data_IF_874446297376
#
_entry.id   IF_874446297376
#
_cell.length_a   1.000
_cell.length_b   1.000
_cell.length_c   1.000
_cell.angle_alpha   90.00
_cell.angle_beta   90.00
_cell.angle_gamma   90.00
#
_symmetry.space_group_name_H-M   'P 1'
#
loop_
_entity.id
_entity.type
_entity.pdbx_description
1 polymer ?
#
# COMPACT_ATOMS: atom_id res chain seq x y z
N UNK A 1 8.31 10.57 -7.72
CA UNK A 1 8.47 9.49 -6.18
C UNK A 1 9.75 9.49 -6.24
N UNK A 2 9.98 9.35 -4.40
CA UNK A 2 11.61 9.41 -3.91
C UNK A 2 11.53 8.16 -3.29
N UNK A 3 12.76 7.69 -3.21
CA UNK A 3 12.98 6.27 -3.08
C UNK A 3 14.59 6.12 -2.23
N UNK A 4 14.45 5.18 -1.32
CA UNK A 4 16.06 5.00 -0.80
C UNK A 4 16.58 3.40 -1.43
N UNK A 5 17.37 3.01 -2.05
CA UNK A 5 18.03 1.77 -2.35
C UNK A 5 19.03 1.89 -1.24
N UNK A 6 18.96 0.47 -0.73
CA UNK A 6 19.79 -0.39 0.10
C UNK A 6 20.31 -1.62 -1.03
N UNK A 7 21.68 -1.41 -1.10
CA UNK A 7 22.20 -2.61 -1.90
C UNK A 7 23.74 -3.12 -0.92
N UNK A 8 23.51 -4.47 -0.82
CA UNK A 8 24.69 -5.11 -0.23
C UNK A 8 26.17 -4.71 -1.13
N UNK A 9 27.25 -4.66 -0.26
CA UNK A 9 28.46 -4.32 -0.66
C UNK A 9 29.07 -5.15 -1.59
N UNK A 10 28.61 -6.51 -1.71
CA UNK A 10 29.47 -7.49 -2.60
C UNK A 10 28.42 -7.14 -4.08
N UNK A 11 27.22 -6.63 -4.08
CA UNK A 11 26.29 -6.67 -5.41
C UNK A 11 25.47 -7.37 -5.28
N UNK A 12 24.34 -7.23 -6.41
CA UNK A 12 23.77 -8.47 -6.30
C UNK A 12 22.72 -7.93 -7.73
N UNK A 13 21.77 -9.27 -8.28
CA UNK A 13 21.53 -9.13 -9.64
C UNK A 13 19.67 -8.90 -8.93
N UNK A 14 19.52 -9.28 -7.61
CA UNK A 14 18.11 -9.08 -7.10
C UNK A 14 17.67 -8.02 -6.52
N UNK A 15 16.48 -7.18 -6.47
CA UNK A 15 16.14 -6.36 -6.07
C UNK A 15 14.90 -6.73 -5.44
N UNK A 16 13.93 -6.10 -4.47
CA UNK A 16 12.78 -6.02 -3.70
C UNK A 16 12.29 -4.88 -3.48
N UNK A 17 11.07 -4.27 -4.16
CA UNK A 17 10.66 -3.38 -3.79
C UNK A 17 9.29 -3.36 -2.51
N UNK A 18 9.70 -2.62 -1.45
CA UNK A 18 8.89 -2.66 -0.42
C UNK A 18 7.80 -1.48 -0.21
N UNK A 19 6.47 -1.80 -0.71
CA UNK A 19 4.92 -1.62 -0.39
C UNK A 19 4.57 -1.35 0.55
N UNK A 20 4.19 -0.37 0.80
CA UNK A 20 3.63 0.02 1.88
C UNK A 20 1.99 -0.27 2.34
N UNK A 21 1.73 -0.75 3.48
CA UNK A 21 0.30 -0.20 3.44
C UNK A 21 -0.67 0.84 3.40
N UNK A 22 -1.73 0.56 4.04
CA UNK A 22 -2.97 2.23 3.46
C UNK A 22 -2.51 2.78 4.42
N UNK A 23 -2.84 4.14 4.12
CA UNK A 23 -2.92 5.21 4.83
C UNK A 23 -1.50 6.02 5.02
N UNK A 24 -0.91 7.34 5.53
CA UNK A 24 0.43 8.14 4.94
C UNK A 24 1.69 7.24 5.69
N UNK A 25 2.07 6.27 5.46
CA UNK A 25 3.21 5.63 5.53
C UNK A 25 4.07 6.26 5.05
N UNK A 26 5.10 6.19 5.73
CA UNK A 26 6.61 6.66 5.51
C UNK A 26 7.06 5.75 4.68
N UNK A 27 8.60 6.04 4.06
CA UNK A 27 9.21 4.78 3.52
C UNK A 27 10.00 3.78 4.46
N UNK A 28 10.31 4.10 5.43
CA UNK A 28 10.57 3.14 6.50
C UNK A 28 9.74 2.67 7.51
N UNK A 29 8.35 2.94 7.04
CA UNK A 29 7.44 2.31 8.32
C UNK A 29 7.12 2.96 9.44
N UNK A 30 6.07 2.48 10.00
CA UNK A 30 5.59 2.63 11.47
C UNK A 30 6.73 2.14 12.39
N UNK A 31 7.81 2.49 12.97
CA UNK A 31 8.55 2.19 14.09
C UNK A 31 9.91 1.96 13.42
N UNK A 32 10.19 2.34 12.23
CA UNK A 32 11.37 1.95 11.34
C UNK A 32 10.59 0.26 10.47
N UNK A 33 9.84 -0.38 10.52
CA UNK A 33 9.71 -1.71 9.95
C UNK A 33 9.87 -2.03 8.95
N UNK A 34 9.78 -1.47 7.94
CA UNK A 34 10.87 -1.49 6.33
C UNK A 34 12.25 -1.02 6.14
N UNK A 35 12.61 -0.10 7.24
CA UNK A 35 13.79 0.18 7.34
C UNK A 35 14.57 -1.33 8.10
N UNK A 36 14.30 -2.08 8.76
CA UNK A 36 14.73 -3.23 9.35
C UNK A 36 14.45 -4.69 8.24
N UNK A 37 13.54 -4.90 7.87
CA UNK A 37 13.14 -5.29 6.80
C UNK A 37 14.20 -5.13 5.35
N UNK A 38 14.63 -4.05 5.31
CA UNK A 38 15.53 -3.88 4.40
C UNK A 38 17.09 -4.29 4.39
N UNK A 39 17.31 -3.79 6.14
CA UNK A 39 18.59 -3.97 6.63
C UNK A 39 18.48 -5.73 6.63
N UNK A 40 17.75 -6.43 6.77
CA UNK A 40 17.77 -7.55 7.02
C UNK A 40 18.18 -8.46 5.31
N UNK A 41 17.00 -7.79 4.55
CA UNK A 41 17.46 -8.32 2.73
C UNK A 41 18.82 -8.13 2.54
N UNK A 42 19.33 -6.75 2.67
CA UNK A 42 20.37 -6.50 2.46
C UNK A 42 21.51 -7.54 3.16
N UNK A 43 21.80 -8.31 4.54
CA UNK A 43 22.19 -8.99 5.31
C UNK A 43 22.67 -10.37 4.38
N UNK A 44 21.25 -10.52 3.77
CA UNK A 44 21.26 -12.03 2.98
C UNK A 44 21.29 -11.41 1.38
N UNK A 45 22.00 -10.51 0.82
CA UNK A 45 22.46 -10.30 -0.47
C UNK A 45 21.29 -9.95 -1.11
N UNK A 46 20.08 -9.53 -0.65
CA UNK A 46 19.47 -8.78 -1.72
C UNK A 46 19.37 -7.16 -1.79
N UNK A 47 19.32 -6.65 -2.59
CA UNK A 47 18.94 -5.32 -2.81
C UNK A 47 17.40 -4.91 -2.48
N UNK A 48 17.30 -3.74 -1.81
CA UNK A 48 15.87 -3.22 -1.69
C UNK A 48 15.66 -1.84 -1.76
N UNK A 49 14.48 -1.54 -2.46
CA UNK A 49 13.86 -0.10 -2.50
C UNK A 49 12.92 0.10 -1.65
N UNK A 50 12.97 0.80 -0.94
CA UNK A 50 11.78 1.75 0.16
C UNK A 50 11.30 2.60 -0.66
N UNK A 51 10.23 3.37 -0.65
CA UNK A 51 9.60 4.60 -1.00
C UNK A 51 8.38 5.62 -0.72
N UNK A 52 8.67 7.16 -0.68
CA UNK A 52 7.42 7.21 -0.10
C UNK A 52 6.29 6.94 -0.91
N UNK A 53 5.35 6.58 -0.37
CA UNK A 53 3.83 6.72 -1.45
C UNK A 53 3.43 8.14 -1.84
N UNK A 54 2.84 8.38 -3.10
CA UNK A 54 2.80 9.62 -3.44
C UNK A 54 1.40 10.27 -2.28
N UNK A 55 2.21 11.48 -2.05
CA UNK A 55 1.52 12.59 -1.48
C UNK A 55 2.58 12.71 0.00
N UNK A 56 3.42 11.82 0.13
CA UNK A 56 3.92 11.34 1.33
C UNK A 56 5.62 11.84 1.33
N UNK A 57 6.10 12.38 2.83
CA UNK A 57 7.38 12.64 2.65
C UNK A 57 7.84 13.65 1.71
N UNK A 58 8.77 12.56 0.72
CA UNK A 58 9.55 13.79 -0.11
C UNK A 58 9.01 13.32 -1.52
N UNK A 59 7.94 12.52 -1.31
CA UNK A 59 7.01 12.43 -2.89
C UNK A 59 5.75 13.57 -2.79
N UNK A 60 5.74 14.27 -2.02
CA UNK A 60 4.68 15.87 -2.20
C UNK A 60 4.38 16.11 -3.43
N UNK A 61 2.85 15.94 -3.82
CA UNK A 61 2.45 17.02 -4.64
C UNK A 61 2.89 18.15 -4.52
N UNK A 62 2.89 19.22 -5.79
CA UNK A 62 3.00 20.59 -5.56
C UNK A 62 1.88 21.08 -5.33
N UNK A 63 0.54 20.49 -5.66
CA UNK A 63 -0.76 20.82 -5.57
C UNK A 63 -1.68 19.67 -4.52
N UNK A 64 -1.41 19.56 -2.99
CA UNK A 64 -1.69 19.13 -2.08
C UNK A 64 -2.95 18.60 -2.09
N UNK A 65 -4.24 19.40 -3.03
CA UNK A 65 -5.35 19.16 -3.61
C UNK A 65 -5.46 17.51 -4.65
N UNK A 66 -4.58 17.94 -5.28
CA UNK A 66 -4.43 16.40 -6.12
C UNK A 66 -4.27 15.08 -5.34
N UNK A 67 -4.38 15.01 -3.83
CA UNK A 67 -3.87 13.62 -2.94
C UNK A 67 -5.18 13.53 -3.28
N UNK A 68 -6.48 14.20 -2.58
CA UNK A 68 -7.56 13.84 -3.08
C UNK A 68 -8.05 12.84 -4.03
N UNK A 69 -7.50 13.13 -5.20
CA UNK A 69 -7.73 12.46 -6.43
C UNK A 69 -7.54 10.91 -6.91
N UNK A 70 -6.50 10.91 -6.05
CA UNK A 70 -5.31 9.63 -6.05
C UNK A 70 -5.90 8.16 -5.85
N UNK A 71 -6.17 7.45 -6.92
CA UNK A 71 -6.83 6.37 -6.82
C UNK A 71 -5.93 5.12 -6.48
N UNK A 72 -6.67 3.75 -6.12
CA UNK A 72 -5.67 2.64 -6.26
C UNK A 72 -4.81 2.25 -6.95
N UNK A 73 -5.41 2.60 -8.70
CA UNK A 73 -4.71 2.38 -9.53
C UNK A 73 -3.40 2.90 -9.67
N UNK A 74 -3.19 4.27 -8.92
CA UNK A 74 -1.91 5.30 -9.07
C UNK A 74 -0.79 4.39 -8.56
N UNK A 75 -1.24 3.81 -7.29
CA UNK A 75 -0.40 3.50 -6.31
C UNK A 75 0.14 1.91 -6.65
N UNK A 76 -0.94 1.42 -8.21
CA UNK A 76 -0.40 0.14 -8.75
C UNK A 76 0.38 0.73 -9.99
N UNK A 77 0.05 1.88 -10.67
CA UNK A 77 1.34 2.24 -11.82
C UNK A 77 2.30 2.88 -11.13
N UNK A 78 2.48 3.09 -9.80
CA UNK A 78 3.65 3.30 -8.96
C UNK A 78 4.44 2.16 -8.73
N UNK A 79 4.13 1.46 -7.89
CA UNK A 79 4.51 0.11 -7.91
C UNK A 79 5.34 -0.40 -9.04
N UNK A 80 4.73 -0.69 -10.48
CA UNK A 80 5.27 -0.77 -11.79
C UNK A 80 5.95 -0.08 -11.76
N UNK A 81 6.18 1.23 -11.95
CA UNK A 81 6.93 2.57 -12.88
C UNK A 81 8.52 1.70 -11.72
N UNK A 82 8.62 1.21 -10.26
CA UNK A 82 9.69 1.45 -9.61
C UNK A 82 10.13 -0.36 -10.15
N UNK A 83 9.80 -1.09 -10.65
CA UNK A 83 9.81 -2.21 -11.29
C UNK A 83 10.48 -2.30 -12.54
N UNK A 84 10.24 -1.50 -13.56
CA UNK A 84 10.39 -1.51 -14.53
C UNK A 84 11.90 -0.15 -14.25
N UNK A 85 11.95 0.88 -13.48
CA UNK A 85 13.23 1.36 -13.42
C UNK A 85 13.86 0.37 -12.85
N UNK A 86 14.12 -0.35 -11.89
CA UNK A 86 14.85 -1.23 -11.19
C UNK A 86 15.75 -2.18 -12.41
N UNK A 87 14.63 -2.47 -13.32
CA UNK A 87 15.43 -3.96 -14.12
C UNK A 87 15.94 -2.54 -14.63
N UNK A 88 15.51 -1.20 -15.22
CA UNK A 88 16.58 -0.80 -16.40
C UNK A 88 17.69 -0.47 -15.38
N UNK A 89 17.80 -0.40 -14.33
CA UNK A 89 19.06 -0.17 -13.65
C UNK A 89 20.08 -1.12 -13.71
N UNK A 90 19.63 -2.55 -14.27
CA UNK A 90 19.98 -3.63 -14.25
C UNK A 90 20.01 -4.89 -13.67
N UNK A 91 19.22 -5.16 -12.18
CA UNK A 91 18.73 -6.12 -11.58
C UNK A 91 17.61 -7.02 -12.51
N UNK A 92 18.21 -8.31 -12.46
CA UNK A 92 17.54 -9.15 -13.20
C UNK A 92 16.57 -9.56 -12.75
N UNK A 93 16.25 -9.53 -11.35
CA UNK A 93 15.00 -10.13 -10.80
C UNK A 93 14.42 -8.89 -10.02
N UNK A 94 13.64 -8.71 -10.21
CA UNK A 94 12.83 -7.75 -9.21
C UNK A 94 11.63 -8.28 -8.57
N UNK A 95 11.25 -8.20 -7.22
CA UNK A 95 10.29 -8.56 -6.17
C UNK A 95 9.65 -7.96 -5.64
N UNK A 96 8.68 -8.17 -5.63
CA UNK A 96 7.67 -6.90 -5.26
C UNK A 96 7.13 -7.35 -3.20
N UNK A 97 7.28 -7.03 -2.28
CA UNK A 97 7.39 -7.14 -1.26
C UNK A 97 5.80 -6.19 -0.87
N UNK A 98 4.72 -6.63 -0.64
CA UNK A 98 3.41 -6.01 -0.30
C UNK A 98 3.17 -6.17 1.37
N UNK A 99 3.24 -5.39 1.98
CA UNK A 99 2.12 -5.27 3.28
C UNK A 99 1.12 -4.74 3.49
N UNK A 100 0.27 -5.47 3.72
CA UNK A 100 -1.10 -5.33 3.62
C UNK A 100 -1.73 -4.85 2.76
N UNK A 101 -2.39 -3.64 2.33
CA UNK A 101 -2.86 -3.01 1.57
C UNK A 101 -2.05 -3.00 -0.10
N UNK A 102 -0.36 -2.98 0.29
CA UNK A 102 0.57 -3.10 -0.24
C UNK A 102 0.77 -4.31 -1.11
N UNK A 103 0.23 -5.90 -0.40
CA UNK A 103 0.11 -6.67 -1.26
C UNK A 103 -0.71 -6.89 -2.06
N UNK A 104 -2.04 -5.57 -1.99
CA UNK A 104 -2.96 -5.97 -3.34
C UNK A 104 -2.59 -5.07 -4.54
N UNK A 105 -1.56 -4.25 -3.85
CA UNK A 105 -0.87 -3.22 -4.90
C UNK A 105 0.18 -3.98 -5.61
N UNK A 106 0.61 -5.31 -4.67
CA UNK A 106 2.11 -5.90 -5.20
C UNK A 106 1.78 -6.60 -6.62
N UNK A 107 0.52 -7.53 -6.27
CA UNK A 107 -0.29 -8.55 -7.30
C UNK A 107 -0.83 -7.34 -8.39
N UNK A 108 -1.17 -6.62 -8.33
CA UNK A 108 -1.66 -6.16 -9.66
C UNK A 108 -0.83 -5.10 -10.35
N UNK A 109 -0.16 -5.20 -9.69
CA UNK A 109 1.59 -4.34 -10.44
C UNK A 109 2.27 -5.58 -11.44
N UNK A 110 2.38 -6.85 -10.45
CA UNK A 110 2.86 -7.74 -11.26
C UNK A 110 2.29 -8.03 -12.51
N UNK A 111 0.84 -7.15 -12.87
CA UNK A 111 0.02 -7.97 -13.82
C UNK A 111 0.48 -7.06 -14.67
N UNK A 112 1.03 -5.83 -14.68
CA UNK A 112 1.05 -4.43 -15.17
C UNK A 112 2.20 -4.55 -16.24
N UNK A 113 3.62 -5.41 -15.23
CA UNK A 113 4.87 -5.31 -15.97
C UNK A 113 5.34 -6.94 -16.05
N UNK A 114 5.66 -7.26 -17.09
CA UNK A 114 6.33 -8.74 -17.02
C UNK A 114 7.82 -8.87 -16.28
N UNK A 115 8.45 -7.64 -15.73
CA UNK A 115 9.82 -7.28 -15.29
C UNK A 115 9.81 -7.75 -13.52
N UNK A 116 8.38 -8.18 -13.06
CA UNK A 116 8.12 -8.50 -11.93
C UNK A 116 8.72 -10.41 -11.91
N UNK A 117 9.41 -10.70 -10.96
CA UNK A 117 9.97 -12.02 -10.85
C UNK A 117 9.32 -12.83 -9.99
N UNK A 118 8.64 -12.33 -8.79
CA UNK A 118 8.16 -12.60 -7.73
C UNK A 118 7.25 -11.49 -6.55
N UNK A 119 6.35 -12.28 -6.02
CA UNK A 119 5.46 -11.28 -4.99
C UNK A 119 5.37 -12.16 -3.96
N UNK A 120 5.44 -11.05 -2.58
CA UNK A 120 5.65 -11.63 -1.13
C UNK A 120 4.19 -11.17 -0.45
N UNK A 121 3.46 -11.29 0.02
CA UNK A 121 2.57 -10.75 0.40
C UNK A 121 3.01 -11.17 1.97
N UNK A 122 2.65 -9.43 2.92
CA UNK A 122 3.26 -10.13 4.06
C UNK A 122 1.78 -9.55 4.80
N UNK A 123 1.19 -9.64 5.87
CA UNK A 123 -0.23 -9.56 5.96
C UNK A 123 -1.20 -9.09 5.27
N UNK A 124 -1.10 -9.77 3.76
CA UNK A 124 -1.93 -9.23 2.53
C UNK A 124 -3.44 -10.00 3.01
N UNK A 125 -4.64 -9.05 2.57
CA UNK A 125 -5.93 -9.37 2.51
C UNK A 125 -5.90 -11.07 1.71
N UNK A 126 -6.60 -11.78 2.17
CA UNK A 126 -7.28 -13.39 1.84
C UNK A 126 -8.61 -13.26 1.35
N UNK A 127 -9.31 -12.22 1.28
CA UNK A 127 -10.50 -12.02 1.17
C UNK A 127 -11.03 -10.64 0.46
N UNK A 128 -12.10 -10.11 -0.23
CA UNK A 128 -12.63 -8.91 -0.67
C UNK A 128 -12.41 -7.95 0.39
N UNK A 129 -12.00 -6.70 0.11
CA UNK A 129 -11.62 -5.86 1.04
C UNK A 129 -13.03 -5.47 1.75
N UNK A 130 -14.13 -5.47 1.56
CA UNK A 130 -15.33 -5.36 1.89
C UNK A 130 -15.09 -6.07 2.83
N UNK A 131 -14.78 -7.75 3.12
CA UNK A 131 -14.75 -8.87 3.56
C UNK A 131 -14.44 -8.48 4.96
N UNK A 132 -12.93 -8.28 4.77
CA UNK A 132 -12.13 -7.80 5.51
C UNK A 132 -12.53 -6.68 6.96
N UNK A 133 -12.85 -5.55 5.95
CA UNK A 133 -12.99 -4.26 6.51
C UNK A 133 -14.28 -4.35 8.10
N UNK A 134 -15.23 -5.43 7.53
CA UNK A 134 -16.55 -5.53 8.38
C UNK A 134 -15.84 -6.62 9.54
N UNK A 135 -15.07 -7.32 9.31
CA UNK A 135 -14.79 -8.24 10.07
C UNK A 135 -13.56 -7.22 10.89
N UNK A 136 -12.42 -6.33 10.73
CA UNK A 136 -11.85 -5.40 11.36
C UNK A 136 -12.89 -4.74 11.83
N UNK A 137 -13.75 -3.77 11.50
CA UNK A 137 -14.56 -3.20 12.76
C UNK A 137 -15.47 -4.05 13.30
N UNK A 138 -16.13 -5.15 12.60
CA UNK A 138 -16.90 -5.88 13.85
C UNK A 138 -16.07 -6.42 15.25
N UNK A 139 -14.36 -6.32 14.73
CA UNK A 139 -13.85 -6.72 16.27
C UNK A 139 -13.48 -5.69 16.85
N UNK A 140 -13.22 -5.01 16.57
CA UNK A 140 -13.01 -3.27 17.40
C UNK A 140 -14.44 -2.82 18.11
N UNK A 141 -15.30 -3.01 17.41
CA UNK A 141 -17.07 -1.87 17.81
C UNK A 141 -17.52 -2.69 19.03
N UNK A 142 -17.97 -4.34 18.60
CA UNK A 142 -18.80 -5.10 19.41
C UNK A 142 -18.15 -5.37 21.09
N UNK A 143 -18.62 -5.52 21.92
CA UNK A 143 -20.53 -5.47 21.69
C UNK A 143 -20.38 -4.34 21.79
N UNK A 144 -19.99 -3.12 22.03
CA UNK A 144 -19.95 -2.00 22.82
C UNK A 144 -21.11 -0.88 21.89
N UNK A 145 -20.41 -0.97 20.07
CA UNK A 145 -21.01 0.32 19.27
C UNK A 145 -21.30 -0.50 18.35
N UNK A 146 -22.37 -1.38 18.79
CA UNK A 146 -23.15 -2.27 17.31
C UNK A 146 -23.79 -0.91 16.05
N UNK A 147 -24.36 0.28 16.82
CA UNK A 147 -24.84 1.28 15.90
C UNK A 147 -24.04 1.59 15.15
N UNK A 148 -22.63 1.49 15.69
CA UNK A 148 -21.75 2.57 14.58
C UNK A 148 -21.53 1.36 13.18
N UNK A 149 -21.48 0.00 14.01
CA UNK A 149 -21.02 -1.08 12.74
C UNK A 149 -22.17 -1.01 11.68
N UNK A 150 -23.35 -1.00 12.24
CA UNK A 150 -24.85 -1.22 11.32
C UNK A 150 -24.29 0.51 10.17
N UNK A 151 -24.00 1.66 10.69
CA UNK A 151 -23.37 2.52 10.01
C UNK A 151 -22.60 2.13 8.95
N UNK A 152 -21.04 1.47 9.26
CA UNK A 152 -20.32 1.38 8.81
C UNK A 152 -20.42 0.33 7.29
N UNK A 153 -21.62 -0.81 8.20
CA UNK A 153 -21.89 -1.93 7.26
C UNK A 153 -22.66 -1.00 5.70
N UNK A 154 -23.56 -0.18 6.28
CA UNK A 154 -24.80 0.56 5.49
C UNK A 154 -23.74 1.22 4.58
N UNK A 155 -22.29 1.74 4.50
CA UNK A 155 -21.93 2.91 3.67
C UNK A 155 -21.28 2.03 3.17
N UNK A 156 -20.10 0.57 3.66
CA UNK A 156 -19.77 0.00 2.72
C UNK A 156 -20.40 -0.57 1.74
N UNK A 157 -22.07 -1.05 1.86
CA UNK A 157 -22.67 -1.33 0.98
C UNK A 157 -23.21 -0.92 -0.04
N UNK A 158 -22.80 0.43 -0.19
CA UNK A 158 -23.61 1.83 -0.53
C UNK A 158 -22.28 2.04 -1.87
N UNK A 159 -21.08 2.30 -1.12
CA UNK A 159 -19.67 2.15 -2.28
C UNK A 159 -19.65 0.87 -2.65
N UNK A 160 -19.67 -0.05 -2.45
CA UNK A 160 -20.12 -1.57 -3.15
C UNK A 160 -20.82 -1.26 -4.87
N UNK A 161 -21.69 -0.55 -4.46
CA UNK A 161 -22.40 -0.69 -5.44
C UNK A 161 -22.31 0.87 -6.49
N UNK A 162 -21.34 1.74 -6.05
CA UNK A 162 -20.41 2.93 -6.80
C UNK A 162 -21.40 3.85 -6.51
N UNK A 163 -22.11 3.65 -5.16
CA UNK A 163 -22.83 4.99 -4.69
C UNK A 163 -21.59 5.98 -3.82
N UNK A 164 -21.85 7.25 -3.88
CA UNK A 164 -20.62 8.03 -3.08
C UNK A 164 -21.53 8.32 -1.96
N UNK A 165 -21.08 8.28 -0.76
CA UNK A 165 -21.65 8.65 0.85
C UNK A 165 -21.11 10.05 0.59
N UNK A 166 -21.69 11.16 0.88
CA UNK A 166 -21.31 12.31 0.99
C UNK A 166 -21.57 12.86 2.97
N UNK A 167 -21.51 11.92 3.80
CA UNK A 167 -21.52 12.09 5.24
C UNK A 167 -21.28 10.55 5.88
N UNK A 168 -20.63 10.57 6.51
CA UNK A 168 -20.25 9.79 7.99
C UNK A 168 -20.22 10.12 9.22
N UNK A 169 -20.06 9.44 10.22
CA UNK A 169 -19.86 9.09 11.58
C UNK A 169 -18.17 9.82 11.62
N UNK A 170 -18.18 10.93 13.07
CA UNK A 170 -16.85 11.49 12.84
C UNK A 170 -16.06 9.98 13.29
N UNK A 171 -16.14 9.19 13.71
CA UNK A 171 -15.30 8.20 14.19
C UNK A 171 -14.97 7.04 13.09
N UNK A 172 -15.56 7.36 12.23
CA UNK A 172 -15.43 6.39 10.77
C UNK A 172 -14.94 7.50 9.52
N UNK A 173 -14.77 8.28 10.05
CA UNK A 173 -14.26 9.71 9.01
C UNK A 173 -12.77 8.82 8.27
N UNK A 174 -11.98 8.38 8.83
CA UNK A 174 -10.76 8.05 8.51
C UNK A 174 -10.67 7.05 7.49
N UNK A 175 -12.16 6.24 7.65
CA UNK A 175 -12.05 4.99 6.31
C UNK A 175 -13.25 5.32 5.51
N UNK A 176 -13.83 6.62 5.29
CA UNK A 176 -15.23 6.44 4.76
C UNK A 176 -15.58 8.52 4.38
N UNK A 177 -14.35 9.34 5.12
CA UNK A 177 -14.46 10.59 4.08
C UNK A 177 -15.27 10.24 3.13
N UNK A 178 -15.60 11.46 2.22
CA UNK A 178 -15.54 11.59 0.89
C UNK A 178 -14.40 11.97 0.16
N UNK A 179 -13.57 12.10 0.35
CA UNK A 179 -12.19 12.37 -0.34
C UNK A 179 -11.04 10.63 -0.43
N UNK A 180 -11.95 9.98 0.51
CA UNK A 180 -11.08 8.72 0.68
C UNK A 180 -11.95 7.36 -0.11
N UNK A 181 -13.16 7.60 -0.46
CA UNK A 181 -13.88 6.79 -1.20
C UNK A 181 -13.58 6.73 -2.87
N UNK A 182 -12.51 7.32 -3.34
CA UNK A 182 -12.34 7.26 -4.85
C UNK A 182 -12.23 5.17 -5.55
#
# INVERSE_FOLDING_TARGET
>A
LYGTLLTPDAGTETVAVIIAGSGPTPRNGNVNSYLYLAQALEKAGIASLRYDKRGIGASRFTEPEKMADAVLGDFIGDAAAWADYLAGEGFRRVVLIGHSEGALIAFCAAQQTPKVAAVVSLAGAGYPLDEILQLQLASQLLPDNMDLLLQANAITAALKRGERVESCPPQLEALFHPSVQT
#
